data_IF_833299919389
#
_entry.id   IF_833299919389
#
_cell.length_a   1.000
_cell.length_b   1.000
_cell.length_c   1.000
_cell.angle_alpha   90.00
_cell.angle_beta   90.00
_cell.angle_gamma   90.00
#
_symmetry.space_group_name_H-M   'P 1'
#
loop_
_entity.id
_entity.type
_entity.pdbx_description
1 polymer ?
#
# COMPACT_ATOMS: atom_id res chain seq x y z
N UNK A 1 20.65 -14.97 4.17
CA UNK A 1 19.46 -14.34 4.08
C UNK A 1 19.35 -14.86 3.40
N UNK A 2 17.50 -15.12 3.42
CA UNK A 2 16.54 -15.81 2.20
C UNK A 2 16.14 -14.63 1.13
N UNK A 3 16.70 -15.09 0.10
CA UNK A 3 16.44 -14.84 -1.16
C UNK A 3 15.05 -13.72 -0.77
N UNK A 4 14.71 -12.52 -1.15
CA UNK A 4 13.27 -12.27 -1.43
C UNK A 4 12.19 -12.42 -2.55
N UNK A 5 11.12 -12.66 -2.16
CA UNK A 5 10.14 -12.71 -2.88
C UNK A 5 9.50 -11.72 -3.87
N UNK A 6 9.16 -12.01 -4.85
CA UNK A 6 8.69 -10.92 -6.36
C UNK A 6 7.65 -10.95 -5.46
N UNK A 7 6.81 -9.19 -5.50
CA UNK A 7 6.18 -8.61 -4.56
C UNK A 7 5.67 -8.38 -3.19
N UNK A 8 6.87 -8.64 -2.66
CA UNK A 8 7.37 -8.38 -1.39
C UNK A 8 7.41 -6.94 -0.63
N UNK A 9 7.44 -6.41 -0.25
CA UNK A 9 7.14 -4.99 0.60
C UNK A 9 8.09 -4.85 1.59
N UNK A 10 9.20 -4.14 1.32
CA UNK A 10 9.97 -3.89 2.75
C UNK A 10 9.92 -2.22 2.83
N UNK A 11 10.25 -1.92 3.98
CA UNK A 11 10.50 -0.58 4.55
C UNK A 11 12.05 -0.28 4.40
N UNK A 12 12.17 0.71 3.46
CA UNK A 12 14.00 1.01 3.48
C UNK A 12 14.14 2.40 3.88
N UNK A 13 15.27 2.70 4.17
CA UNK A 13 15.77 3.36 4.49
C UNK A 13 15.97 4.57 3.81
N UNK A 14 16.52 4.11 2.70
CA UNK A 14 17.52 5.11 1.58
C UNK A 14 16.65 5.82 0.86
N UNK A 15 17.39 6.27 -0.54
CA UNK A 15 16.80 7.51 -1.20
C UNK A 15 16.77 7.21 -2.45
N UNK A 16 17.04 6.03 -2.79
CA UNK A 16 16.93 5.45 -4.20
C UNK A 16 16.15 4.03 -4.00
N UNK A 17 15.67 3.22 -5.20
CA UNK A 17 15.06 2.01 -5.28
C UNK A 17 16.34 0.90 -5.44
N UNK A 18 17.20 -0.24 -4.88
CA UNK A 18 18.27 -1.08 -5.26
C UNK A 18 17.56 -1.69 -6.51
N UNK A 19 18.64 -2.36 -7.41
CA UNK A 19 18.74 -2.97 -8.14
C UNK A 19 17.48 -4.36 -7.69
N UNK A 20 16.48 -4.35 -8.93
CA UNK A 20 15.43 -5.12 -8.79
C UNK A 20 14.38 -4.90 -7.88
N UNK A 21 14.28 -3.64 -7.30
CA UNK A 21 13.19 -2.74 -6.63
C UNK A 21 12.60 -1.34 -6.60
N UNK A 22 11.53 -1.88 -6.83
CA UNK A 22 10.55 0.04 -6.78
C UNK A 22 10.11 0.30 -5.81
N UNK A 23 10.01 2.06 -5.78
CA UNK A 23 9.52 2.42 -5.14
C UNK A 23 7.59 2.29 -4.88
N UNK A 24 7.37 2.30 -3.73
CA UNK A 24 5.71 1.86 -3.94
C UNK A 24 4.67 3.41 -4.13
N UNK A 25 5.51 3.96 -5.04
CA UNK A 25 4.60 5.34 -5.13
C UNK A 25 4.01 5.56 -6.78
N UNK A 26 2.82 4.51 -6.87
CA UNK A 26 1.94 4.17 -7.57
C UNK A 26 2.26 4.64 -8.86
N UNK A 27 3.94 4.68 -9.20
CA UNK A 27 4.04 4.12 -10.74
C UNK A 27 3.70 3.01 -11.91
N UNK A 28 3.40 3.77 -12.47
CA UNK A 28 3.26 2.88 -13.92
C UNK A 28 4.26 1.99 -14.39
N UNK A 29 4.05 0.76 -14.41
CA UNK A 29 5.21 -0.22 -14.85
C UNK A 29 4.86 -1.05 -16.29
N UNK A 30 5.59 -1.17 -17.39
CA UNK A 30 5.16 -1.86 -18.38
C UNK A 30 4.91 -3.39 -18.32
N UNK A 31 3.96 -3.93 -18.58
CA UNK A 31 3.63 -5.56 -18.25
C UNK A 31 5.08 -6.55 -19.17
N UNK A 32 5.15 -5.81 -20.29
CA UNK A 32 6.07 -6.53 -21.15
C UNK A 32 7.64 -6.75 -20.21
N UNK A 33 8.36 -6.09 -19.85
CA UNK A 33 9.30 -6.00 -18.66
C UNK A 33 9.00 -6.56 -17.34
N UNK A 34 8.13 -6.59 -16.94
CA UNK A 34 7.54 -7.24 -15.65
C UNK A 34 7.04 -8.08 -15.23
N UNK A 35 6.51 -9.28 -16.57
CA UNK A 35 5.29 -10.12 -16.32
C UNK A 35 4.87 -10.82 -15.34
N UNK A 36 6.40 -11.35 -14.24
CA UNK A 36 6.05 -11.85 -12.86
C UNK A 36 5.34 -11.39 -12.44
N UNK A 37 6.16 -9.93 -12.38
CA UNK A 37 5.56 -9.09 -10.84
C UNK A 37 3.65 -8.71 -11.56
N UNK A 38 3.17 -8.92 -12.21
CA UNK A 38 2.25 -8.19 -13.03
C UNK A 38 1.51 -9.71 -12.54
N UNK A 39 1.79 -10.78 -12.57
CA UNK A 39 1.11 -12.21 -12.35
C UNK A 39 0.48 -12.33 -11.37
N UNK A 40 1.48 -11.27 -10.20
CA UNK A 40 0.87 -11.20 -8.99
C UNK A 40 0.29 -10.03 -8.48
N UNK A 41 0.49 -9.03 -9.06
CA UNK A 41 -0.12 -7.54 -8.62
C UNK A 41 -1.51 -7.39 -9.49
N UNK A 42 -1.61 -8.43 -11.14
CA UNK A 42 -2.51 -7.53 -11.50
C UNK A 42 -2.56 -6.05 -11.69
N UNK A 43 -3.61 -5.45 -11.91
CA UNK A 43 -4.39 -4.35 -12.00
C UNK A 43 -4.50 -3.44 -10.94
N UNK A 44 -4.72 -4.36 -9.46
CA UNK A 44 -5.15 -4.14 -8.18
C UNK A 44 -4.86 -2.73 -7.95
N UNK A 45 -3.86 -2.29 -8.32
CA UNK A 45 -3.42 -0.57 -7.65
C UNK A 45 -3.43 0.04 -9.10
N UNK A 46 -4.29 -0.07 -10.29
CA UNK A 46 -4.00 0.56 -11.44
C UNK A 46 -3.60 0.11 -12.25
N UNK A 47 -3.39 0.88 -13.58
CA UNK A 47 -2.91 0.44 -14.87
C UNK A 47 -4.30 0.21 -16.24
N UNK A 48 -3.60 -0.39 -16.98
CA UNK A 48 -4.61 -0.56 -17.75
C UNK A 48 -4.90 -1.94 -18.01
N UNK A 49 -3.64 -2.85 -17.72
CA UNK A 49 -3.77 -4.66 -17.55
C UNK A 49 -3.46 -5.15 -18.94
N UNK A 50 -2.72 -4.46 -20.15
CA UNK A 50 -2.57 -4.98 -21.14
C UNK A 50 -1.18 -4.19 -21.91
N UNK A 51 -0.66 -3.15 -21.40
CA UNK A 51 1.06 -2.98 -21.65
C UNK A 51 1.32 -2.42 -20.62
N UNK A 52 0.86 -1.68 -19.33
CA UNK A 52 0.87 -1.43 -18.04
C UNK A 52 0.09 -2.12 -16.75
N UNK A 53 0.57 -1.86 -15.65
CA UNK A 53 -0.13 -2.22 -14.29
C UNK A 53 0.57 -1.07 -13.45
N UNK A 54 -0.02 -0.55 -11.97
CA UNK A 54 0.93 -0.07 -11.22
C UNK A 54 0.98 -0.42 -10.43
N UNK A 55 2.44 -0.37 -9.57
CA UNK A 55 2.60 -0.41 -8.01
C UNK A 55 1.59 0.40 -7.09
N UNK A 56 1.90 -0.07 -5.94
CA UNK A 56 0.79 0.20 -4.67
C UNK A 56 1.67 1.69 -4.58
N UNK A 57 1.02 2.39 -4.02
CA UNK A 57 1.70 4.12 -3.27
C UNK A 57 0.90 4.09 -1.71
N UNK A 58 1.93 4.05 -1.17
CA UNK A 58 2.28 3.75 -0.14
C UNK A 58 2.84 5.13 0.48
N UNK A 59 3.24 6.67 -0.40
CA UNK A 59 3.22 7.67 0.32
C UNK A 59 2.66 8.59 1.12
N UNK A 60 2.87 8.97 2.00
CA UNK A 60 1.85 9.39 3.36
C UNK A 60 1.13 8.34 4.21
N UNK A 61 1.23 6.62 3.73
CA UNK A 61 0.40 6.17 4.43
C UNK A 61 0.81 5.01 4.79
N UNK A 62 0.46 3.80 5.36
CA UNK A 62 0.70 2.78 5.93
C UNK A 62 0.20 1.58 5.55
N UNK A 63 0.62 0.22 5.31
CA UNK A 63 0.45 -0.76 4.56
C UNK A 63 -0.38 -1.35 5.80
N UNK A 64 -1.92 -2.33 5.22
CA UNK A 64 -2.76 -2.83 6.40
C UNK A 64 -2.97 -4.14 5.81
N UNK A 65 -3.25 -5.08 6.22
CA UNK A 65 -3.51 -6.17 5.86
C UNK A 65 -5.16 -6.33 5.40
N UNK A 66 -5.34 -6.92 3.81
CA UNK A 66 -6.78 -6.77 3.63
C UNK A 66 -7.42 -8.06 4.56
N UNK A 67 -8.80 -8.19 4.34
CA UNK A 67 -9.47 -9.13 5.15
C UNK A 67 -10.60 -8.72 5.82
N UNK A 68 -11.39 -9.52 6.71
CA UNK A 68 -12.98 -9.87 7.52
C UNK A 68 -12.51 -10.11 8.77
N UNK A 69 -11.62 -9.19 9.62
CA UNK A 69 -10.77 -9.80 10.80
C UNK A 69 -12.46 -9.52 12.30
N UNK A 70 -12.27 -10.54 12.94
CA UNK A 70 -13.28 -9.95 13.68
C UNK A 70 -13.63 -9.26 14.25
N UNK A 71 -15.11 -7.95 14.87
CA UNK A 71 -14.95 -6.69 14.88
C UNK A 71 -14.17 -5.68 14.68
N UNK A 72 -13.57 -5.78 13.12
CA UNK A 72 -13.08 -5.07 12.34
C UNK A 72 -13.82 -4.66 11.28
N UNK A 73 -13.61 -3.45 10.72
CA UNK A 73 -14.32 -3.21 9.09
C UNK A 73 -13.78 -4.50 7.85
N UNK A 74 -14.17 -4.92 7.55
CA UNK A 74 -13.80 -5.28 5.66
C UNK A 74 -13.16 -4.94 5.18
N UNK A 75 -11.65 -4.89 4.83
CA UNK A 75 -11.32 -4.41 3.78
C UNK A 75 -10.79 -4.90 2.53
N UNK A 76 -10.82 -4.62 1.29
CA UNK A 76 -10.23 -5.30 0.41
C UNK A 76 -8.59 -4.84 -0.07
N UNK A 77 -7.75 -5.91 -0.15
CA UNK A 77 -6.36 -5.79 -1.13
C UNK A 77 -6.38 -4.57 -1.96
N UNK A 78 -5.62 -3.33 -2.05
CA UNK A 78 -5.40 -2.33 -3.01
C UNK A 78 -6.41 -0.90 -2.34
N UNK A 79 -7.48 -1.32 -1.44
CA UNK A 79 -8.32 -0.57 -1.11
C UNK A 79 -7.48 0.31 -0.22
N UNK A 80 -7.91 2.00 -0.48
CA UNK A 80 -7.47 3.05 0.37
C UNK A 80 -8.20 3.47 1.29
N UNK A 81 -7.73 3.94 2.30
CA UNK A 81 -8.71 4.54 3.41
C UNK A 81 -8.09 5.37 4.52
N UNK A 82 -8.59 6.10 5.47
CA UNK A 82 -8.14 6.56 6.57
C UNK A 82 -7.80 8.43 5.83
N UNK A 83 -7.35 9.11 6.58
CA UNK A 83 -6.96 10.41 6.05
C UNK A 83 -5.45 10.87 6.88
N UNK A 84 -4.82 11.82 6.14
CA UNK A 84 -3.46 12.29 6.22
C UNK A 84 -3.59 13.07 7.80
N UNK A 85 -4.42 13.92 7.66
CA UNK A 85 -4.71 14.66 9.08
C UNK A 85 -6.69 15.01 9.24
N UNK A 86 -6.53 14.99 10.52
CA UNK A 86 -7.65 14.66 11.54
C UNK A 86 -8.06 15.62 12.38
N UNK A 87 -8.62 16.56 12.63
CA UNK A 87 -8.91 17.50 13.90
C UNK A 87 -9.71 17.50 14.28
N UNK A 88 -9.63 16.82 15.58
CA UNK A 88 -10.45 15.63 16.53
C UNK A 88 -11.50 17.51 16.58
N UNK A 89 -12.88 17.00 16.90
CA UNK A 89 -13.65 17.93 17.73
C UNK A 89 -13.89 17.36 19.32
N UNK A 90 -14.91 18.12 20.05
CA UNK A 90 -15.24 17.43 21.26
C UNK A 90 -15.68 16.06 21.47
N UNK A 91 -16.69 15.54 20.40
CA UNK A 91 -17.72 14.11 20.55
C UNK A 91 -16.05 13.65 19.98
N UNK A 92 -15.49 13.34 19.20
CA UNK A 92 -14.24 12.84 18.90
C UNK A 92 -13.19 12.52 20.08
N UNK A 93 -13.37 12.98 21.11
CA UNK A 93 -12.56 12.68 22.07
C UNK A 93 -13.17 12.10 23.32
N UNK A 94 -12.62 11.07 24.18
CA UNK A 94 -13.35 10.51 25.04
C UNK A 94 -13.71 11.28 26.67
N UNK A 95 -14.65 11.17 27.30
CA UNK A 95 -14.81 12.07 28.39
C UNK A 95 -13.91 11.82 29.22
N UNK A 96 -13.70 12.90 29.63
CA UNK A 96 -12.74 12.86 31.03
C UNK A 96 -12.65 13.60 31.70
N UNK A 97 -12.49 14.36 33.45
CA UNK A 97 -12.58 14.83 34.43
C UNK A 97 -11.39 15.35 34.31
N UNK A 98 -10.99 17.02 34.79
CA UNK A 98 -9.61 17.45 35.35
C UNK A 98 -10.27 17.94 37.36
N UNK A 99 -9.02 17.71 37.73
CA UNK A 99 -9.20 18.29 39.49
C UNK A 99 -8.21 19.46 39.92
#
# INVERSE_FOLDING_TARGET
MSDPFIAEIKIFAGNFAPRGWAFCDGQLLPIAQNTALFSLLGTTYGGDGRINFALPNLQGRAPMQPGNGPGLTPRRLGETGGVESVTLNVNEMPRHNHA
#
